data_IF_501632168645
#
_entry.id   IF_501632168645
#
_cell.length_a   1.000
_cell.length_b   1.000
_cell.length_c   1.000
_cell.angle_alpha   90.00
_cell.angle_beta   90.00
_cell.angle_gamma   90.00
#
_symmetry.space_group_name_H-M   'P 1'
#
loop_
_entity.id
_entity.type
_entity.pdbx_description
1 polymer ?
#
# COMPACT_ATOMS: atom_id res chain seq x y z
N UNK A 1 8.72 14.54 2.07
CA UNK A 1 8.16 13.40 1.94
C UNK A 1 7.16 13.04 1.24
N UNK A 2 6.91 12.90 -0.40
CA UNK A 2 5.68 12.80 -1.05
C UNK A 2 5.19 10.95 -0.85
N UNK A 3 4.06 11.28 -0.34
CA UNK A 3 3.06 9.80 -0.27
C UNK A 3 2.47 9.59 -1.27
N UNK A 4 1.45 9.23 -1.78
CA UNK A 4 0.88 8.68 -2.62
C UNK A 4 0.03 7.41 -2.84
N UNK A 5 -1.07 6.97 -3.01
CA UNK A 5 -1.88 6.04 -3.66
C UNK A 5 -1.97 5.64 -4.92
N UNK A 6 -1.78 4.46 -5.73
CA UNK A 6 -1.51 4.46 -7.30
C UNK A 6 -2.92 3.37 -7.25
N UNK A 7 -3.93 3.98 -7.64
CA UNK A 7 -5.05 3.32 -8.20
C UNK A 7 -5.15 3.57 -9.86
N UNK A 8 -5.63 2.32 -10.73
CA UNK A 8 -6.46 2.61 -12.21
C UNK A 8 -7.44 3.80 -12.46
N UNK A 9 -6.57 4.45 -13.67
CA UNK A 9 -7.85 5.64 -13.52
C UNK A 9 -8.99 5.61 -13.71
N UNK A 10 -9.84 3.98 -14.33
CA UNK A 10 -10.88 3.72 -14.63
C UNK A 10 -11.39 3.49 -12.33
N UNK A 11 -10.80 3.49 -11.74
CA UNK A 11 -10.83 3.35 -10.55
C UNK A 11 -11.79 4.50 -10.14
N UNK A 12 -10.84 5.20 -10.41
CA UNK A 12 -11.02 6.92 -9.68
C UNK A 12 -12.23 7.69 -10.26
N UNK A 13 -12.66 7.80 -11.92
CA UNK A 13 -13.35 7.82 -12.17
C UNK A 13 -14.90 7.40 -11.97
N UNK A 14 -15.12 6.32 -11.72
CA UNK A 14 -16.12 5.83 -10.59
C UNK A 14 -16.06 6.36 -9.74
N UNK A 15 -15.39 6.36 -8.92
CA UNK A 15 -15.72 6.73 -7.50
C UNK A 15 -15.70 8.39 -7.61
N UNK A 16 -15.19 9.20 -8.30
CA UNK A 16 -15.74 10.45 -8.83
C UNK A 16 -17.45 10.28 -8.98
N UNK A 17 -17.71 9.46 -9.88
CA UNK A 17 -19.21 9.75 -10.47
C UNK A 17 -20.07 9.32 -9.35
N UNK A 18 -19.65 8.25 -8.56
CA UNK A 18 -20.32 7.87 -7.10
C UNK A 18 -20.37 8.94 -6.26
N UNK A 19 -19.32 9.57 -5.93
CA UNK A 19 -19.40 11.10 -5.22
C UNK A 19 -20.50 12.00 -5.99
N UNK A 20 -20.54 12.21 -7.22
CA UNK A 20 -21.05 13.15 -7.43
C UNK A 20 -21.98 13.02 -7.70
N UNK A 21 -22.90 11.64 -7.28
CA UNK A 21 -24.53 10.86 -7.20
C UNK A 21 -24.88 11.63 -5.81
N UNK A 22 -23.77 11.83 -4.70
CA UNK A 22 -23.77 11.91 -3.30
C UNK A 22 -24.12 10.57 -2.60
N UNK A 23 -23.47 9.23 -3.48
CA UNK A 23 -23.88 8.32 -2.50
C UNK A 23 -22.47 7.98 -1.51
N UNK A 24 -21.47 8.70 -1.27
CA UNK A 24 -20.56 9.15 -0.42
C UNK A 24 -21.07 9.61 0.67
N UNK A 25 -22.24 10.33 0.75
CA UNK A 25 -22.89 11.13 1.48
C UNK A 25 -22.66 10.59 3.09
N UNK A 26 -22.48 11.34 4.23
CA UNK A 26 -22.76 10.77 5.61
C UNK A 26 -23.98 11.25 5.85
N UNK A 27 -24.50 12.16 5.17
CA UNK A 27 -25.83 13.03 6.04
C UNK A 27 -26.64 11.80 5.33
N UNK A 28 -27.57 11.69 6.20
CA UNK A 28 -29.18 10.48 6.61
C UNK A 28 -30.25 11.18 5.59
N UNK A 29 -30.95 10.32 4.60
CA UNK A 29 -31.97 10.64 3.87
C UNK A 29 -32.64 10.00 4.22
N UNK A 30 -34.47 10.39 3.92
CA UNK A 30 -35.84 9.58 4.36
C UNK A 30 -35.96 8.95 2.98
N UNK A 31 -35.83 7.59 3.23
CA UNK A 31 -36.37 6.74 2.17
C UNK A 31 -37.56 6.00 2.69
N UNK A 32 -38.62 6.40 1.68
CA UNK A 32 -39.93 5.72 2.54
C UNK A 32 -39.81 5.93 4.33
N UNK A 33 -39.50 6.86 5.05
CA UNK A 33 -39.72 6.96 5.93
C UNK A 33 -38.94 6.09 7.08
N UNK A 34 -37.87 6.05 6.42
CA UNK A 34 -36.78 5.32 7.15
C UNK A 34 -35.56 6.12 6.81
N UNK A 35 -34.70 6.66 7.97
CA UNK A 35 -33.36 7.10 7.51
C UNK A 35 -32.63 6.66 7.42
N UNK A 36 -31.66 6.75 6.27
CA UNK A 36 -30.65 6.17 5.84
C UNK A 36 -29.77 6.85 4.92
N UNK A 37 -28.10 6.48 5.64
CA UNK A 37 -27.09 6.88 5.04
C UNK A 37 -26.54 6.54 3.62
N UNK A 38 -26.40 7.54 2.70
CA UNK A 38 -25.90 6.81 1.37
C UNK A 38 -24.70 6.09 1.43
N UNK A 39 -23.62 6.72 2.18
CA UNK A 39 -22.00 5.92 2.52
C UNK A 39 -22.40 4.67 2.74
N UNK A 40 -23.30 4.28 4.30
CA UNK A 40 -24.08 2.94 4.45
C UNK A 40 -24.45 2.15 3.68
N UNK A 41 -25.53 2.28 3.01
CA UNK A 41 -26.24 1.71 1.79
C UNK A 41 -24.74 1.58 0.78
N UNK A 42 -24.07 2.25 0.12
CA UNK A 42 -23.11 1.86 -1.37
C UNK A 42 -22.03 0.58 -0.28
N UNK A 43 -22.11 1.22 0.80
CA UNK A 43 -20.64 0.36 1.90
C UNK A 43 -21.12 -1.38 1.68
N UNK A 44 -22.90 -1.21 1.89
CA UNK A 44 -23.44 -3.00 2.34
C UNK A 44 -23.89 -3.41 0.66
N UNK A 45 -24.25 -2.15 -0.39
CA UNK A 45 -24.66 -2.57 -1.41
C UNK A 45 -23.62 -3.38 -1.93
N UNK A 46 -22.22 -2.97 -2.32
CA UNK A 46 -21.37 -3.05 -3.32
C UNK A 46 -20.96 -4.57 -3.32
N UNK A 47 -20.96 -5.37 -1.95
CA UNK A 47 -20.64 -6.57 -2.25
C UNK A 47 -21.37 -7.42 -2.85
N UNK A 48 -22.80 -7.20 -2.65
CA UNK A 48 -23.91 -7.90 -3.39
C UNK A 48 -23.82 -7.80 -5.26
N UNK A 49 -22.86 -6.80 -5.65
CA UNK A 49 -22.83 -6.42 -6.55
C UNK A 49 -21.81 -7.15 -7.37
N UNK A 50 -20.75 -7.86 -6.77
CA UNK A 50 -19.06 -8.29 -7.09
C UNK A 50 -19.31 -9.13 -8.30
N UNK A 51 -20.63 -10.34 -8.30
CA UNK A 51 -20.96 -10.71 -9.42
C UNK A 51 -21.00 -10.24 -11.02
N UNK A 52 -21.65 -9.19 -10.84
CA UNK A 52 -21.73 -7.85 -11.81
C UNK A 52 -20.66 -7.35 -12.03
N UNK A 53 -19.77 -6.83 -11.48
CA UNK A 53 -18.63 -5.88 -11.53
C UNK A 53 -17.40 -7.11 -11.89
N UNK A 54 -17.50 -8.13 -11.77
CA UNK A 54 -16.61 -9.27 -12.56
C UNK A 54 -16.83 -9.42 -13.98
N UNK A 55 -18.17 -9.35 -14.10
CA UNK A 55 -19.23 -9.82 -15.64
C UNK A 55 -18.73 -9.16 -16.32
N UNK A 56 -18.52 -7.27 -15.76
CA UNK A 56 -18.32 -6.20 -16.82
C UNK A 56 -17.02 -6.57 -16.86
N UNK A 57 -16.13 -7.44 -16.74
CA UNK A 57 -14.57 -7.74 -17.16
C UNK A 57 -13.57 -6.86 -16.66
N UNK A 58 -14.25 -6.07 -15.71
CA UNK A 58 -12.77 -5.71 -14.45
C UNK A 58 -12.22 -6.62 -13.91
N UNK A 59 -10.97 -6.71 -14.78
CA UNK A 59 -9.77 -7.56 -13.79
C UNK A 59 -9.49 -6.84 -12.39
N UNK A 60 -9.92 -6.89 -11.38
CA UNK A 60 -9.24 -6.35 -10.14
C UNK A 60 -7.67 -7.56 -10.21
N UNK A 61 -6.62 -6.03 -9.66
CA UNK A 61 -5.33 -6.20 -9.43
C UNK A 61 -5.41 -7.42 -8.52
N UNK A 62 -4.89 -8.57 -8.92
CA UNK A 62 -4.45 -9.78 -7.75
C UNK A 62 -3.80 -9.00 -6.51
N UNK A 63 -2.66 -8.27 -6.60
CA UNK A 63 -2.41 -7.59 -5.49
C UNK A 63 -1.68 -6.09 -5.42
N UNK A 64 -1.74 -5.90 -4.17
CA UNK A 64 -0.87 -4.32 -4.11
C UNK A 64 0.63 -4.19 -4.75
N UNK A 65 0.71 -3.22 -4.87
CA UNK A 65 2.20 -2.74 -5.31
C UNK A 65 2.58 -1.48 -4.52
N UNK A 66 3.95 -1.78 -3.57
CA UNK A 66 4.41 -0.13 -3.32
C UNK A 66 6.12 0.07 -4.00
N UNK A 67 6.18 1.27 -3.53
CA UNK A 67 7.46 1.81 -4.67
C UNK A 67 7.80 3.48 -3.55
N UNK A 68 9.25 3.34 -3.28
CA UNK A 68 9.89 3.93 -2.82
C UNK A 68 11.15 4.70 -3.49
N UNK A 69 11.05 5.57 -3.56
CA UNK A 69 12.52 6.41 -4.08
C UNK A 69 12.62 7.70 -3.44
N UNK A 70 14.26 7.24 -3.55
CA UNK A 70 15.06 7.87 -2.32
C UNK A 70 16.12 9.44 -3.36
N UNK A 71 16.06 10.35 -3.15
CA UNK A 71 16.68 11.26 -4.17
C UNK A 71 17.56 11.59 -3.28
N UNK A 72 18.42 11.93 -3.43
CA UNK A 72 19.65 12.67 -2.82
C UNK A 72 21.07 12.71 -3.46
N UNK A 73 22.26 12.94 -2.53
CA UNK A 73 23.41 13.13 -2.61
C UNK A 73 24.49 12.05 -2.11
N UNK A 74 25.41 11.26 -3.11
CA UNK A 74 26.17 10.18 -2.37
C UNK A 74 27.46 10.68 -2.82
N UNK A 75 28.75 10.69 -1.68
CA UNK A 75 29.66 11.51 -2.18
C UNK A 75 30.40 12.50 -3.55
N UNK A 76 29.31 13.39 -3.10
CA UNK A 76 28.72 14.77 -4.21
C UNK A 76 28.40 14.29 -5.63
N UNK A 77 27.95 13.19 -5.65
CA UNK A 77 27.31 13.06 -6.61
C UNK A 77 25.68 12.43 -6.30
N UNK A 78 24.62 13.22 -7.55
CA UNK A 78 23.22 12.51 -7.53
C UNK A 78 23.38 11.42 -7.62
N UNK A 79 22.23 10.61 -6.34
CA UNK A 79 21.85 9.38 -6.52
C UNK A 79 20.15 9.12 -6.47
N UNK A 80 19.94 8.04 -7.28
CA UNK A 80 17.81 7.79 -6.76
C UNK A 80 18.82 6.36 -6.51
N UNK A 81 17.63 6.22 -5.32
CA UNK A 81 17.46 4.51 -5.12
C UNK A 81 16.04 4.47 -5.44
N UNK A 82 15.96 3.21 -5.87
CA UNK A 82 14.35 3.02 -6.53
C UNK A 82 13.94 1.61 -5.59
N UNK A 83 13.42 1.39 -4.53
CA UNK A 83 12.59 0.38 -4.12
C UNK A 83 11.11 -0.06 -4.41
N UNK A 84 10.73 -1.46 -5.48
CA UNK A 84 9.36 -1.36 -5.71
C UNK A 84 9.29 -3.05 -5.17
N UNK A 85 8.07 -3.38 -4.89
CA UNK A 85 7.43 -4.48 -4.62
C UNK A 85 6.09 -4.77 -5.05
N UNK A 86 5.48 -6.21 -4.92
CA UNK A 86 4.37 -6.67 -5.20
C UNK A 86 3.96 -7.44 -4.31
N UNK A 87 2.72 -7.53 -3.71
CA UNK A 87 2.51 -8.65 -2.52
C UNK A 87 0.95 -8.22 -2.44
N UNK A 88 0.24 -9.27 -1.90
CA UNK A 88 -1.44 -9.35 -1.39
C UNK A 88 -1.44 -8.89 -0.12
N UNK A 89 -2.31 -8.38 0.16
CA UNK A 89 -2.70 -6.63 1.10
C UNK A 89 -2.08 -7.79 2.77
N UNK A 90 -2.99 -9.23 2.39
CA UNK A 90 -2.75 -9.93 3.24
C UNK A 90 -0.95 -10.11 3.82
N UNK A 91 -0.62 -10.46 2.76
CA UNK A 91 0.75 -10.97 2.93
C UNK A 91 1.51 -9.57 3.31
N UNK A 92 1.33 -8.73 2.52
CA UNK A 92 2.31 -7.69 2.58
C UNK A 92 2.22 -6.35 4.12
N UNK A 93 1.30 -6.84 4.89
CA UNK A 93 0.93 -6.50 6.20
C UNK A 93 1.00 -8.14 7.29
N UNK A 94 0.87 -8.99 7.22
CA UNK A 94 1.34 -10.17 8.15
C UNK A 94 2.71 -10.71 8.15
N UNK A 95 3.27 -10.27 7.14
CA UNK A 95 4.69 -10.96 7.22
C UNK A 95 5.31 -10.31 7.77
N UNK A 96 5.46 -8.50 7.50
CA UNK A 96 6.19 -7.83 8.33
C UNK A 96 5.87 -7.50 9.79
N UNK A 97 4.78 -7.99 10.34
CA UNK A 97 4.24 -8.16 11.51
C UNK A 97 4.75 -9.20 12.31
N UNK A 98 4.74 -10.33 11.50
CA UNK A 98 5.28 -11.95 12.01
C UNK A 98 7.25 -11.74 12.32
N UNK A 99 7.68 -11.16 11.38
CA UNK A 99 8.91 -10.74 11.60
C UNK A 99 9.26 -9.81 12.75
N UNK A 100 8.28 -8.79 12.73
CA UNK A 100 8.52 -8.01 14.52
C UNK A 100 8.60 -8.16 15.00
N UNK A 101 7.67 -9.46 15.17
CA UNK A 101 7.63 -10.37 16.68
C UNK A 101 8.50 -11.30 16.91
N UNK A 102 8.65 -11.86 15.85
CA UNK A 102 10.14 -12.66 16.04
C UNK A 102 11.05 -12.04 16.56
N UNK A 103 11.55 -10.81 16.39
CA UNK A 103 12.68 -10.19 16.44
C UNK A 103 12.48 -9.00 17.44
N UNK A 104 11.05 -9.01 18.27
CA UNK A 104 11.48 -8.85 19.78
C UNK A 104 11.30 -10.04 20.44
N UNK A 105 11.02 -11.23 20.46
CA UNK A 105 11.29 -12.60 21.08
C UNK A 105 12.74 -12.56 21.06
N UNK A 106 13.25 -12.88 19.82
CA UNK A 106 14.79 -13.03 19.97
C UNK A 106 15.58 -11.91 20.61
N UNK A 107 14.85 -11.04 20.96
CA UNK A 107 16.02 -9.84 21.44
C UNK A 107 16.23 -9.15 20.44
N UNK A 108 16.22 -9.23 19.03
CA UNK A 108 16.98 -8.17 18.03
C UNK A 108 16.51 -6.69 17.99
N UNK A 109 15.16 -6.79 18.80
CA UNK A 109 14.56 -5.69 19.24
C UNK A 109 14.13 -5.39 20.82
N UNK A 110 15.07 -4.22 21.44
CA UNK A 110 15.45 -4.23 22.65
C UNK A 110 14.36 -3.13 23.45
N UNK A 111 13.77 -2.40 22.22
CA UNK A 111 14.00 -0.77 22.42
C UNK A 111 12.12 -0.74 23.29
N UNK A 112 11.64 -0.73 24.68
CA UNK A 112 10.63 -0.17 25.73
C UNK A 112 9.96 0.67 25.15
N UNK A 113 8.65 0.25 25.14
CA UNK A 113 7.61 1.76 25.10
C UNK A 113 7.26 1.56 23.41
N UNK A 114 5.96 2.49 23.07
CA UNK A 114 5.72 2.73 22.04
C UNK A 114 6.43 3.42 21.07
N UNK A 115 6.83 2.80 19.69
CA UNK A 115 7.97 3.24 18.63
C UNK A 115 7.57 3.02 17.60
N UNK A 116 7.91 3.96 16.12
CA UNK A 116 7.52 3.05 15.30
C UNK A 116 8.77 2.71 14.44
N UNK A 117 8.66 2.14 13.66
CA UNK A 117 9.63 1.07 13.17
C UNK A 117 10.59 1.45 12.82
N UNK A 118 10.97 2.73 12.53
CA UNK A 118 12.02 3.40 11.72
C UNK A 118 13.18 3.85 12.92
N UNK A 119 12.58 3.70 14.37
CA UNK A 119 12.97 3.95 15.39
C UNK A 119 13.39 2.90 16.64
N UNK A 120 13.05 1.73 15.93
CA UNK A 120 13.41 0.31 16.70
C UNK A 120 14.00 -1.04 15.94
N UNK A 121 13.39 -0.96 14.44
CA UNK A 121 13.94 -1.79 14.12
C UNK A 121 14.59 -1.55 12.87
N UNK A 122 16.40 -2.69 13.07
CA UNK A 122 17.11 -2.47 12.29
C UNK A 122 17.05 -3.29 11.04
N UNK A 123 16.99 -1.84 10.20
CA UNK A 123 16.47 -2.06 8.58
C UNK A 123 16.84 -2.98 8.24
N UNK A 124 18.69 -3.33 7.78
CA UNK A 124 18.81 -4.04 7.01
C UNK A 124 18.85 -5.54 7.08
N UNK A 125 18.73 -6.30 8.45
CA UNK A 125 18.12 -7.37 8.93
C UNK A 125 17.28 -7.59 8.91
N UNK A 126 16.10 -6.43 8.75
CA UNK A 126 14.63 -6.26 8.93
C UNK A 126 14.37 -6.71 7.40
N UNK A 127 15.16 -6.56 6.21
CA UNK A 127 14.23 -6.06 5.16
C UNK A 127 15.40 -7.48 4.73
N UNK A 128 16.42 -7.67 4.86
CA UNK A 128 17.08 -9.17 4.69
C UNK A 128 16.11 -10.46 4.78
N UNK A 129 15.38 -10.76 5.92
CA UNK A 129 14.61 -11.63 6.39
C UNK A 129 13.26 -11.89 5.80
N UNK A 130 12.59 -10.28 5.48
CA UNK A 130 11.54 -10.03 4.32
C UNK A 130 11.70 -10.47 2.69
N UNK A 131 12.75 -10.25 2.47
CA UNK A 131 13.65 -10.75 1.37
C UNK A 131 13.73 -12.30 1.35
N UNK A 132 14.23 -12.98 2.52
CA UNK A 132 14.37 -14.49 2.09
C UNK A 132 13.08 -15.11 2.35
N UNK A 133 11.83 -14.41 3.23
CA UNK A 133 10.36 -15.35 2.62
C UNK A 133 10.35 -14.90 2.05
N UNK A 134 9.53 -16.27 0.80
CA UNK A 134 8.75 -16.70 -0.05
C UNK A 134 7.38 -15.82 0.27
N UNK A 135 6.86 -15.62 1.24
CA UNK A 135 5.21 -14.65 1.05
C UNK A 135 5.41 -13.21 0.89
N UNK A 136 6.15 -12.92 0.94
CA UNK A 136 6.74 -11.47 0.14
C UNK A 136 6.88 -11.62 -1.43
N UNK A 137 6.18 -10.90 -1.95
CA UNK A 137 5.85 -11.09 -3.51
C UNK A 137 7.09 -10.43 -3.89
N UNK A 138 7.34 -10.23 -5.37
CA UNK A 138 8.15 -9.86 -6.53
C UNK A 138 9.18 -8.66 -5.69
N UNK A 139 10.36 -8.48 -5.71
CA UNK A 139 10.96 -7.40 -5.47
C UNK A 139 11.93 -6.58 -6.30
N UNK A 140 12.03 -5.58 -6.50
CA UNK A 140 12.92 -5.19 -7.61
C UNK A 140 13.83 -3.68 -6.73
N UNK A 141 15.06 -3.36 -7.34
CA UNK A 141 15.96 -2.62 -6.29
C UNK A 141 16.30 -1.99 -7.97
N UNK A 142 16.51 -0.35 -8.27
CA UNK A 142 16.97 0.35 -9.41
C UNK A 142 18.07 1.63 -8.86
N UNK A 143 19.02 1.71 -8.95
CA UNK A 143 20.06 2.66 -8.43
C UNK A 143 20.00 3.46 -9.75
N UNK A 144 19.99 4.91 -9.95
CA UNK A 144 20.01 5.86 -10.87
C UNK A 144 21.40 6.40 -10.51
N UNK A 145 22.38 6.62 -11.28
CA UNK A 145 23.65 7.78 -11.26
C UNK A 145 24.28 8.39 -12.39
N UNK A 146 24.76 9.57 -12.13
CA UNK A 146 25.32 10.26 -13.31
C UNK A 146 26.25 9.52 -13.53
N UNK A 147 27.11 8.65 -14.78
CA UNK A 147 28.02 8.74 -15.55
C UNK A 147 28.48 9.68 -15.93
N UNK A 148 29.70 9.91 -15.56
CA UNK A 148 31.04 11.39 -16.20
C UNK A 148 31.89 10.27 -17.01
N UNK A 149 31.61 10.26 -18.52
CA UNK A 149 32.81 9.89 -19.35
C UNK A 149 31.99 10.40 -20.51
N UNK A 150 33.07 10.36 -21.83
CA UNK A 150 32.53 10.04 -22.84
C UNK A 150 32.21 8.56 -23.47
N UNK A 151 31.30 8.60 -23.91
CA UNK A 151 30.67 7.30 -24.90
C UNK A 151 31.77 7.04 -26.20
#
# INVERSE_FOLDING_TARGET
MLQGHIFPSEFRDVLLQVHSLGLLSEKPINVKGNEVTPLDFIASFIPSMQKQIGAMGYKAPEGGAVMVEVKGEHNSQPKVYTFAGTSHMREGTATPVAIGAEMIADGTIKSPGVKAPEACVPPKKFINVLLEDELFGDVWMGVTEKIEGQL
#
